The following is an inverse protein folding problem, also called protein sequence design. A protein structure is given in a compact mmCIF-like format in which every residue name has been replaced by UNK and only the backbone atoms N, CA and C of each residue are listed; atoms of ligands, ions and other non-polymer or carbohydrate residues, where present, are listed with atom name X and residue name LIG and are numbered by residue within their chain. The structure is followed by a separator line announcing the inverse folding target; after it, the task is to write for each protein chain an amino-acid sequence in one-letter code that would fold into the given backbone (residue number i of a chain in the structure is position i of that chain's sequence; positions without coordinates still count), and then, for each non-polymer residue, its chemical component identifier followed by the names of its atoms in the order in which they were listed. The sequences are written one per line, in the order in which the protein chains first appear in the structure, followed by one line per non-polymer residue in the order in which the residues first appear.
data_IF_393760098113
#
_entry.id   IF_393760098113
#
_cell.length_a   1.000
_cell.length_b   1.000
_cell.length_c   1.000
_cell.angle_alpha   90.00
_cell.angle_beta   90.00
_cell.angle_gamma   90.00
#
_symmetry.space_group_name_H-M   'P 1'
#
loop_
_entity.id
_entity.type
_entity.pdbx_description
1 polymer ?
#
# COMPACT_ATOMS: atom_id res chain seq x y z
N UNK A 1 -63.37 51.95 -11.40
CA UNK A 1 -61.73 52.35 -10.46
C UNK A 1 -61.21 52.80 -11.74
N UNK A 2 -60.49 53.58 -11.42
CA UNK A 2 -59.45 54.83 -11.92
C UNK A 2 -58.25 54.47 -12.34
N UNK A 3 -58.18 54.83 -13.80
CA UNK A 3 -57.43 54.49 -14.47
C UNK A 3 -55.50 54.71 -13.86
N UNK A 4 -55.70 55.43 -12.86
CA UNK A 4 -54.44 55.03 -11.71
C UNK A 4 -54.10 54.39 -11.39
N UNK A 5 -55.04 53.35 -10.54
CA UNK A 5 -55.21 51.54 -10.50
C UNK A 5 -54.24 50.91 -11.56
N UNK A 6 -55.36 51.19 -12.97
CA UNK A 6 -54.22 50.07 -13.48
C UNK A 6 -52.60 50.56 -14.14
N UNK A 7 -52.14 51.81 -14.07
CA UNK A 7 -50.97 52.13 -14.08
C UNK A 7 -50.08 51.46 -12.73
N UNK A 8 -50.64 51.66 -11.60
CA UNK A 8 -49.90 51.06 -10.42
C UNK A 8 -49.71 49.59 -10.77
N UNK A 9 -50.76 48.31 -11.60
CA UNK A 9 -50.30 47.27 -11.52
C UNK A 9 -49.73 46.72 -12.55
N UNK A 10 -49.88 47.24 -13.54
CA UNK A 10 -48.85 47.52 -14.92
C UNK A 10 -47.24 47.74 -14.17
N UNK A 11 -47.09 48.81 -13.19
CA UNK A 11 -45.70 49.02 -12.53
C UNK A 11 -45.36 48.25 -11.77
N UNK A 12 -46.58 47.55 -10.81
CA UNK A 12 -46.00 46.44 -10.43
C UNK A 12 -45.13 45.23 -10.88
N UNK A 13 -46.09 44.62 -11.93
CA UNK A 13 -45.69 43.61 -12.63
C UNK A 13 -44.66 43.93 -13.08
N UNK A 14 -44.18 44.68 -13.60
CA UNK A 14 -42.66 44.96 -14.24
C UNK A 14 -41.60 44.97 -13.52
N UNK A 15 -42.19 45.57 -12.42
CA UNK A 15 -41.26 45.63 -10.97
C UNK A 15 -40.64 43.61 -11.11
N UNK A 16 -41.77 43.34 -10.37
CA UNK A 16 -41.57 42.06 -10.14
C UNK A 16 -41.05 40.96 -11.71
N UNK A 17 -41.43 41.26 -13.18
CA UNK A 17 -40.65 40.48 -14.29
C UNK A 17 -39.23 40.63 -13.98
N UNK A 18 -38.51 42.13 -13.52
CA UNK A 18 -37.35 42.33 -14.00
C UNK A 18 -36.52 42.08 -12.49
N UNK A 19 -37.54 42.11 -11.39
CA UNK A 19 -36.80 41.30 -10.16
C UNK A 19 -36.23 39.77 -10.10
N UNK A 20 -37.35 39.21 -11.28
CA UNK A 20 -37.37 37.65 -11.47
C UNK A 20 -36.03 37.39 -12.21
N UNK A 21 -36.48 38.43 -13.77
CA UNK A 21 -35.00 38.32 -14.66
C UNK A 21 -33.59 38.33 -14.14
N UNK A 22 -33.66 39.52 -12.84
CA UNK A 22 -31.77 39.58 -12.49
C UNK A 22 -31.21 38.45 -11.41
N UNK A 23 -32.53 38.05 -10.92
CA UNK A 23 -32.35 36.47 -9.73
C UNK A 23 -32.38 35.57 -10.74
N UNK A 24 -33.02 35.03 -11.55
CA UNK A 24 -32.57 34.02 -12.99
C UNK A 24 -30.62 34.43 -13.28
N UNK A 25 -31.02 35.27 -13.98
CA UNK A 25 -29.26 35.96 -14.36
C UNK A 25 -28.17 35.76 -13.73
N UNK A 26 -28.66 36.39 -12.25
CA UNK A 26 -27.61 35.88 -10.90
C UNK A 26 -27.03 34.49 -10.59
N UNK A 27 -28.11 33.53 -10.99
CA UNK A 27 -28.15 32.29 -10.05
C UNK A 27 -27.77 31.33 -11.71
N UNK A 28 -27.53 31.73 -12.58
CA UNK A 28 -27.57 30.89 -13.91
C UNK A 28 -25.57 31.18 -13.86
N UNK A 29 -25.16 32.99 -13.83
CA UNK A 29 -23.70 33.37 -13.61
C UNK A 29 -23.14 32.57 -12.12
N UNK A 30 -23.83 32.65 -11.09
CA UNK A 30 -22.94 31.58 -9.98
C UNK A 30 -23.09 30.30 -10.45
N UNK A 31 -24.18 29.62 -11.00
CA UNK A 31 -23.84 27.92 -11.55
C UNK A 31 -22.53 28.30 -12.31
N UNK A 32 -22.73 28.86 -13.34
CA UNK A 32 -21.46 28.98 -13.89
C UNK A 32 -20.26 29.41 -13.53
N UNK A 33 -20.15 29.91 -12.33
CA UNK A 33 -18.53 29.98 -11.62
C UNK A 33 -18.58 29.19 -10.77
N UNK A 34 -19.90 28.58 -10.28
CA UNK A 34 -18.99 27.03 -9.64
C UNK A 34 -18.84 25.70 -10.62
N UNK A 35 -19.18 25.90 -11.29
CA UNK A 35 -18.89 25.05 -12.70
C UNK A 35 -17.42 25.27 -13.39
N UNK A 36 -16.81 26.65 -13.28
CA UNK A 36 -16.04 26.57 -13.21
C UNK A 36 -14.83 26.82 -12.36
N UNK A 37 -15.09 26.73 -11.19
CA UNK A 37 -14.17 26.85 -10.08
C UNK A 37 -14.01 24.63 -9.98
N UNK A 38 -14.94 24.10 -10.50
CA UNK A 38 -14.98 22.54 -9.94
C UNK A 38 -13.86 22.34 -11.12
N UNK A 39 -13.18 22.61 -11.72
CA UNK A 39 -12.25 22.17 -13.01
C UNK A 39 -10.86 21.99 -12.67
N UNK A 40 -10.35 22.04 -11.17
CA UNK A 40 -9.30 21.64 -10.87
C UNK A 40 -9.12 20.70 -10.16
N UNK A 41 -9.75 19.27 -11.01
CA UNK A 41 -9.18 17.93 -10.88
C UNK A 41 -7.92 17.38 -11.49
N UNK A 42 -6.72 18.45 -10.58
CA UNK A 42 -5.38 17.83 -10.65
C UNK A 42 -4.91 16.57 -10.89
N UNK A 43 -5.19 15.94 -11.95
CA UNK A 43 -3.77 14.79 -12.82
C UNK A 43 -3.32 14.91 -12.28
N UNK A 44 -2.50 14.07 -11.08
CA UNK A 44 -1.79 14.17 -10.42
C UNK A 44 -0.66 13.89 -11.20
N UNK A 45 0.13 14.34 -12.02
CA UNK A 45 1.61 13.97 -12.51
C UNK A 45 2.41 12.79 -11.40
N UNK A 46 1.77 11.66 -12.00
CA UNK A 46 2.55 10.87 -11.68
C UNK A 46 3.75 9.90 -12.18
N UNK A 47 4.77 9.89 -10.95
CA UNK A 47 5.82 9.78 -11.01
C UNK A 47 6.52 8.49 -12.05
N UNK A 48 7.43 8.13 -13.12
CA UNK A 48 7.98 7.85 -13.56
C UNK A 48 9.30 6.66 -12.65
N UNK A 49 8.60 5.69 -12.12
CA UNK A 49 9.31 5.03 -11.66
C UNK A 49 9.79 3.31 -11.96
N UNK A 50 10.96 2.89 -11.99
CA UNK A 50 11.39 1.53 -12.36
C UNK A 50 11.00 0.55 -11.22
N UNK A 51 10.56 -0.56 -11.84
CA UNK A 51 10.29 -2.04 -10.91
C UNK A 51 11.18 -1.87 -9.47
N UNK A 52 12.57 -1.79 -9.61
CA UNK A 52 14.04 -2.44 -9.01
C UNK A 52 14.08 -0.98 -7.87
N UNK A 53 13.37 0.51 -8.18
CA UNK A 53 13.74 1.66 -7.73
C UNK A 53 12.50 1.59 -6.28
N UNK A 54 11.49 0.61 -6.20
CA UNK A 54 10.26 0.45 -5.10
C UNK A 54 11.04 0.31 -3.90
N UNK A 55 10.57 0.88 -2.67
CA UNK A 55 11.08 0.49 -1.63
C UNK A 55 9.70 0.32 -0.39
N UNK A 56 8.93 0.46 -0.82
CA UNK A 56 7.35 -0.67 -0.74
C UNK A 56 6.34 -1.03 -1.73
N UNK A 57 5.24 -1.61 -1.06
CA UNK A 57 4.43 -2.06 -1.74
C UNK A 57 4.00 -0.57 -2.54
N UNK A 58 3.99 -0.60 -4.27
CA UNK A 58 3.46 0.49 -4.73
C UNK A 58 3.11 -0.09 -5.81
N UNK A 59 2.06 0.25 -6.81
CA UNK A 59 1.55 -0.47 -7.94
C UNK A 59 1.88 0.99 -9.09
N UNK A 60 2.63 0.01 -10.08
CA UNK A 60 2.89 0.90 -11.63
C UNK A 60 2.27 1.15 -12.48
N UNK A 61 1.62 2.01 -13.05
CA UNK A 61 0.42 1.78 -14.58
C UNK A 61 1.85 1.90 -15.60
N UNK A 62 1.57 1.13 -16.61
CA UNK A 62 2.75 0.68 -17.97
C UNK A 62 1.94 2.27 -18.54
N UNK A 63 2.43 2.82 -19.21
CA UNK A 63 1.99 4.13 -20.22
C UNK A 63 3.77 4.51 -21.18
N UNK A 64 3.14 4.03 -22.36
CA UNK A 64 4.21 4.51 -23.61
C UNK A 64 5.37 4.08 -23.40
N UNK A 65 6.17 2.82 -22.89
CA UNK A 65 7.28 2.28 -22.50
C UNK A 65 7.82 2.93 -21.08
N UNK A 66 6.67 3.97 -20.63
CA UNK A 66 7.38 4.08 -19.05
C UNK A 66 6.61 3.30 -18.22
N UNK A 67 6.81 3.39 -16.33
CA UNK A 67 5.93 2.83 -15.16
C UNK A 67 5.67 4.06 -14.47
N UNK A 68 4.30 4.22 -14.28
CA UNK A 68 4.19 5.83 -13.38
C UNK A 68 3.48 4.97 -12.09
N UNK A 69 4.52 5.61 -11.39
CA UNK A 69 3.88 5.04 -9.96
C UNK A 69 2.22 5.80 -9.01
N UNK A 70 1.92 5.24 -9.06
CA UNK A 70 0.46 5.31 -8.28
C UNK A 70 0.49 5.42 -6.67
N UNK A 71 0.46 5.96 -5.83
CA UNK A 71 0.36 6.38 -4.51
C UNK A 71 -1.12 5.21 -3.75
N UNK A 72 -0.76 4.72 -2.76
CA UNK A 72 -1.97 4.34 -1.82
C UNK A 72 -2.65 4.99 -1.38
N UNK A 73 -3.92 4.92 -1.61
CA UNK A 73 -5.07 5.49 -0.95
C UNK A 73 -4.90 5.41 0.70
N UNK A 74 -4.65 3.89 1.18
CA UNK A 74 -5.36 3.81 2.03
C UNK A 74 -4.29 2.33 2.47
N UNK A 75 -3.71 1.73 3.64
CA UNK A 75 -2.53 0.66 3.84
C UNK A 75 -3.51 0.79 5.24
N UNK A 76 -3.80 -0.83 5.28
CA UNK A 76 -4.31 -1.75 6.55
C UNK A 76 -2.90 -2.61 7.12
N UNK A 77 -2.41 -2.74 7.93
CA UNK A 77 -1.34 -3.75 8.22
C UNK A 77 -1.56 -4.47 9.50
N UNK A 78 -1.77 -6.21 9.59
CA UNK A 78 -1.59 -6.59 10.68
C UNK A 78 -0.80 -7.37 10.66
N UNK A 79 0.11 -7.21 11.99
CA UNK A 79 1.48 -7.98 12.03
C UNK A 79 0.99 -8.93 13.11
N UNK A 80 1.41 -10.41 12.88
CA UNK A 80 1.50 -11.32 13.94
C UNK A 80 2.95 -11.87 14.71
N UNK A 81 3.13 -11.83 15.66
CA UNK A 81 4.98 -12.33 16.05
C UNK A 81 3.89 -13.45 16.79
N UNK A 82 5.22 -14.44 16.70
CA UNK A 82 5.33 -15.80 17.68
C UNK A 82 6.07 -16.14 17.71
N UNK A 83 7.24 -15.87 18.82
CA UNK A 83 8.23 -15.81 19.66
C UNK A 83 9.27 -15.00 18.63
N UNK A 84 10.45 -15.69 17.41
CA UNK A 84 11.21 -15.18 16.65
C UNK A 84 10.43 -15.14 15.28
N UNK A 85 9.59 -14.96 14.83
CA UNK A 85 8.87 -15.07 14.04
C UNK A 85 7.49 -13.79 13.27
N UNK A 86 7.45 -13.20 12.47
CA UNK A 86 6.39 -12.48 12.64
C UNK A 86 5.86 -12.89 11.28
N UNK A 87 4.38 -13.06 11.16
CA UNK A 87 3.67 -12.99 9.95
C UNK A 87 3.25 -11.69 9.62
N UNK A 88 2.86 -11.09 8.83
CA UNK A 88 2.31 -9.51 8.39
C UNK A 88 1.29 -10.41 7.11
N UNK A 89 0.12 -9.45 7.38
CA UNK A 89 -0.91 -9.21 6.44
C UNK A 89 -0.99 -7.94 5.80
N UNK A 90 -0.37 -7.34 4.48
CA UNK A 90 -0.78 -5.90 4.55
C UNK A 90 -1.90 -6.03 3.32
N UNK A 91 -2.58 -4.48 3.37
CA UNK A 91 -3.63 -4.71 2.16
C UNK A 91 -3.64 -3.38 2.40
N UNK A 92 -3.57 -3.00 0.81
CA UNK A 92 -3.37 -1.40 0.38
C UNK A 92 -4.16 -1.05 -0.98
N UNK A 93 -4.89 -0.24 -1.16
CA UNK A 93 -5.62 0.15 -1.93
C UNK A 93 -5.02 0.99 -2.86
N UNK A 94 -5.26 1.25 -3.74
CA UNK A 94 -4.78 2.12 -4.88
C UNK A 94 -6.44 2.63 -5.63
N UNK A 95 -5.93 4.00 -6.44
CA UNK A 95 -6.71 4.39 -7.75
C UNK A 95 -5.59 4.62 -8.72
N UNK A 96 -6.66 4.44 -10.18
CA UNK A 96 -6.03 4.32 -11.20
C UNK A 96 -6.91 5.75 -11.15
N UNK A 97 -6.05 7.38 -11.38
CA UNK A 97 -6.11 8.20 -11.68
C UNK A 97 -6.89 9.05 -12.81
N UNK A 98 -7.01 8.26 -13.56
CA UNK A 98 -6.92 8.30 -15.13
C UNK A 98 -8.28 7.56 -16.11
N UNK A 99 -8.54 8.52 -16.98
CA UNK A 99 -10.40 8.01 -17.85
C UNK A 99 -9.85 6.90 -18.91
N UNK A 100 -8.65 6.34 -18.56
CA UNK A 100 -8.17 5.34 -19.59
C UNK A 100 -8.31 4.11 -18.63
N UNK A 101 -8.07 3.06 -19.48
CA UNK A 101 -7.58 1.66 -19.01
C UNK A 101 -5.99 1.09 -18.95
N UNK A 102 -5.86 0.69 -18.14
CA UNK A 102 -4.43 0.86 -17.92
C UNK A 102 -3.93 -0.57 -17.39
N UNK A 103 -2.70 -1.44 -18.22
CA UNK A 103 -1.83 -2.27 -17.28
C UNK A 103 -1.00 -2.04 -16.43
N UNK A 104 -0.91 -2.59 -15.19
CA UNK A 104 0.45 -2.41 -14.33
C UNK A 104 1.26 -3.58 -13.70
N UNK A 105 1.68 -2.74 -12.83
CA UNK A 105 2.66 -3.96 -12.27
C UNK A 105 2.73 -3.46 -10.74
N UNK A 106 2.40 -4.47 -9.74
CA UNK A 106 2.61 -4.55 -7.99
C UNK A 106 3.86 -4.54 -8.05
N UNK A 107 4.46 -4.03 -6.88
CA UNK A 107 5.89 -4.30 -6.80
C UNK A 107 5.72 -4.38 -5.31
N UNK A 108 6.59 -5.22 -4.69
CA UNK A 108 6.56 -5.13 -3.00
C UNK A 108 8.16 -5.97 -2.57
N UNK A 109 8.76 -5.07 -1.76
CA UNK A 109 9.62 -5.09 -1.56
C UNK A 109 10.00 -6.04 -0.37
N UNK A 110 10.83 -7.41 -0.63
CA UNK A 110 10.58 -7.89 1.03
C UNK A 110 11.93 -7.90 1.33
N UNK A 111 11.91 -7.82 2.82
CA UNK A 111 13.09 -7.85 3.73
C UNK A 111 13.55 -9.67 3.33
N UNK A 112 15.07 -9.24 3.33
CA UNK A 112 16.01 -10.72 3.45
C UNK A 112 15.58 -11.82 3.84
N UNK A 113 15.10 -11.89 5.01
CA UNK A 113 14.27 -12.85 5.73
C UNK A 113 12.79 -13.26 5.63
N UNK A 114 12.77 -12.64 4.92
CA UNK A 114 10.61 -13.06 4.23
C UNK A 114 10.49 -13.87 3.28
N UNK A 115 9.21 -14.54 3.43
CA UNK A 115 8.79 -15.14 2.34
C UNK A 115 7.48 -14.62 2.21
N UNK A 116 6.73 -14.39 1.21
CA UNK A 116 5.21 -14.30 0.69
C UNK A 116 4.81 -15.57 0.35
N UNK A 117 3.24 -16.19 1.34
CA UNK A 117 2.72 -17.41 1.08
C UNK A 117 1.69 -16.86 0.98
N UNK A 118 0.83 -16.05 0.63
CA UNK A 118 -0.26 -15.54 -0.02
C UNK A 118 -0.56 -14.55 -0.78
N UNK A 119 -1.14 -14.23 -1.95
CA UNK A 119 -1.60 -12.92 -1.94
C UNK A 119 -2.75 -12.62 -3.04
N UNK A 120 -3.53 -11.93 -3.16
CA UNK A 120 -4.80 -11.36 -3.33
C UNK A 120 -5.02 -9.82 -3.55
N UNK A 121 -5.66 -10.01 -5.20
CA UNK A 121 -5.45 -8.55 -5.75
C UNK A 121 -6.57 -8.32 -6.05
N UNK A 122 -8.10 -7.59 -6.20
CA UNK A 122 -9.42 -6.73 -6.70
C UNK A 122 -9.14 -5.86 -7.04
N UNK A 123 -9.46 -5.95 -8.12
CA UNK A 123 -9.79 -4.82 -9.66
C UNK A 123 -11.28 -4.81 -10.12
N UNK A 124 -12.02 -3.46 -9.74
CA UNK A 124 -12.83 -3.91 -9.84
C UNK A 124 -13.58 -4.70 -9.10
N UNK A 125 -14.55 -5.81 -10.19
CA UNK A 125 -15.53 -7.10 -9.97
C UNK A 125 -14.67 -8.10 -10.27
N UNK A 126 -13.19 -8.12 -10.03
CA UNK A 126 -12.19 -9.41 -10.06
C UNK A 126 -11.68 -9.63 -9.26
N UNK A 127 -11.43 -11.07 -9.00
CA UNK A 127 -10.53 -11.23 -7.89
C UNK A 127 -9.44 -11.99 -8.16
N UNK A 128 -8.15 -11.73 -8.25
CA UNK A 128 -6.87 -12.51 -8.76
C UNK A 128 -6.43 -12.79 -7.25
N UNK A 129 -6.27 -14.45 -7.57
CA UNK A 129 -4.78 -14.86 -6.79
C UNK A 129 -4.08 -15.52 -7.07
N UNK A 130 -3.36 -15.23 -6.37
CA UNK A 130 -1.79 -15.14 -6.97
C UNK A 130 -1.51 -17.13 -5.87
N UNK A 131 -0.75 -17.53 -7.41
CA UNK A 131 -0.33 -18.48 -7.30
C UNK A 131 1.38 -18.79 -7.50
N UNK A 132 1.88 -18.53 -6.12
CA UNK A 132 3.30 -18.34 -5.94
C UNK A 132 4.13 -19.71 -6.45
N UNK A 133 4.29 -19.42 -8.13
CA UNK A 133 4.90 -20.45 -8.90
C UNK A 133 7.15 -19.75 -9.10
N UNK A 134 7.88 -21.01 -9.37
CA UNK A 134 8.98 -20.28 -9.84
C UNK A 134 8.59 -19.45 -11.16
N UNK A 135 9.64 -18.48 -11.18
CA UNK A 135 10.20 -17.37 -12.41
C UNK A 135 9.73 -18.01 -13.67
N UNK A 136 10.00 -19.10 -14.08
CA UNK A 136 10.06 -19.70 -16.16
C UNK A 136 8.57 -20.24 -16.02
N UNK A 137 8.21 -20.64 -15.10
CA UNK A 137 6.99 -21.18 -15.21
C UNK A 137 5.37 -20.52 -14.73
N UNK A 138 5.59 -19.55 -14.37
CA UNK A 138 4.84 -18.38 -14.46
C UNK A 138 4.79 -17.65 -15.92
N UNK A 139 5.84 -16.98 -16.21
CA UNK A 139 6.04 -16.61 -17.16
C UNK A 139 5.48 -17.24 -18.59
N UNK A 140 5.72 -18.90 -18.52
CA UNK A 140 5.35 -19.46 -19.85
C UNK A 140 3.76 -19.56 -19.35
N UNK A 141 3.16 -19.64 -18.66
CA UNK A 141 1.83 -19.54 -18.00
C UNK A 141 1.06 -18.27 -18.49
N UNK A 142 1.42 -17.35 -18.27
CA UNK A 142 1.58 -16.04 -18.68
C UNK A 142 1.18 -15.26 -20.43
N UNK A 143 2.52 -16.06 -21.03
CA UNK A 143 2.18 -16.13 -22.46
C UNK A 143 1.26 -16.90 -22.74
N UNK A 144 0.73 -17.70 -22.72
CA UNK A 144 -0.09 -18.79 -23.07
C UNK A 144 -1.36 -18.28 -22.68
N UNK A 145 -1.12 -17.89 -21.70
CA UNK A 145 -2.44 -16.94 -21.10
C UNK A 145 -3.11 -15.96 -21.91
N UNK A 146 -2.01 -15.36 -22.61
CA UNK A 146 -2.43 -14.26 -23.22
C UNK A 146 -2.48 -14.56 -25.06
N UNK A 147 -1.57 -15.62 -25.06
CA UNK A 147 -2.08 -15.95 -26.48
C UNK A 147 -3.23 -16.95 -26.71
N UNK A 148 -4.02 -16.97 -25.70
CA UNK A 148 -5.17 -18.06 -25.72
C UNK A 148 -6.52 -16.63 -25.61
N UNK A 149 -6.27 -15.74 -25.38
CA UNK A 149 -7.12 -14.36 -24.80
C UNK A 149 -7.78 -14.80 -23.38
N UNK A 150 -6.88 -15.42 -22.24
CA UNK A 150 -7.69 -15.52 -21.49
C UNK A 150 -6.84 -14.71 -20.40
N UNK A 151 -7.78 -14.31 -19.73
CA UNK A 151 -7.52 -13.29 -18.21
C UNK A 151 -6.86 -13.09 -17.21
N UNK A 152 -5.80 -14.11 -17.25
CA UNK A 152 -4.35 -14.18 -16.22
C UNK A 152 -4.04 -12.90 -16.06
N UNK A 153 -3.65 -13.10 -14.56
CA UNK A 153 -3.18 -11.68 -14.08
C UNK A 153 -2.02 -12.53 -13.35
N UNK A 154 -0.61 -12.11 -13.38
CA UNK A 154 0.74 -12.78 -13.43
C UNK A 154 1.35 -12.33 -12.36
N UNK A 155 1.55 -13.35 -11.28
CA UNK A 155 2.66 -13.15 -10.27
C UNK A 155 4.39 -13.84 -10.50
N UNK A 156 4.93 -12.88 -10.61
CA UNK A 156 6.18 -12.77 -10.92
C UNK A 156 6.97 -12.50 -9.27
N UNK A 157 8.42 -13.33 -8.83
CA UNK A 157 9.31 -13.14 -8.03
C UNK A 157 10.91 -12.52 -9.01
N UNK A 158 10.98 -11.24 -9.05
CA UNK A 158 12.14 -10.64 -10.00
C UNK A 158 13.39 -11.26 -9.33
N UNK A 159 13.29 -10.78 -8.09
CA UNK A 159 14.71 -10.83 -6.89
C UNK A 159 14.36 -11.74 -5.80
N UNK A 160 15.12 -12.24 -4.84
CA UNK A 160 14.83 -12.51 -3.63
C UNK A 160 14.06 -11.90 -2.91
N UNK A 161 14.74 -10.32 -3.01
CA UNK A 161 13.75 -9.68 -2.09
C UNK A 161 12.78 -8.62 -2.76
N UNK A 162 12.40 -8.68 -4.03
CA UNK A 162 11.44 -8.39 -5.04
C UNK A 162 9.89 -9.22 -5.38
N UNK A 163 8.93 -8.79 -5.05
CA UNK A 163 8.18 -10.03 -5.26
C UNK A 163 7.17 -8.45 -6.41
N UNK A 164 7.08 -9.34 -7.51
CA UNK A 164 6.21 -8.22 -8.44
C UNK A 164 5.09 -8.83 -8.90
N UNK A 165 3.35 -8.59 -9.19
CA UNK A 165 2.92 -8.93 -10.33
C UNK A 165 1.94 -8.09 -11.28
N UNK A 166 1.91 -8.34 -12.11
CA UNK A 166 1.45 -8.07 -13.59
C UNK A 166 -0.02 -7.74 -13.17
N UNK A 167 -0.98 -6.67 -13.46
CA UNK A 167 -2.29 -6.76 -13.55
C UNK A 167 -2.32 -6.24 -14.97
N UNK A 168 -3.48 -7.16 -15.59
CA UNK A 168 -4.13 -6.21 -16.85
C UNK A 168 -5.74 -5.42 -16.99
N UNK A 169 -6.00 -4.49 -17.94
CA UNK A 169 -6.94 -4.13 -18.10
C UNK A 169 -7.60 -3.72 -16.41
N UNK A 170 -7.18 -2.73 -15.80
CA UNK A 170 -7.15 -1.41 -14.78
C UNK A 170 -8.81 -0.78 -15.03
N UNK A 171 -9.76 -0.57 -14.76
CA UNK A 171 -10.98 0.04 -15.08
C UNK A 171 -10.12 2.00 -14.81
N UNK A 172 -10.61 2.69 -16.09
CA UNK A 172 -10.83 3.94 -15.37
C UNK A 172 -11.50 4.54 -14.29
N UNK A 173 -10.43 5.64 -13.51
CA UNK A 173 -11.08 5.69 -11.88
C UNK A 173 -11.35 4.50 -11.01
N UNK A 174 -10.78 3.09 -11.80
CA UNK A 174 -11.51 2.12 -10.84
C UNK A 174 -10.00 1.89 -9.51
N UNK A 175 -10.88 1.22 -8.50
CA UNK A 175 -9.75 0.39 -7.73
C UNK A 175 -8.91 -0.71 -7.51
N UNK A 176 -8.30 -0.38 -7.07
CA UNK A 176 -7.84 -1.49 -6.87
C UNK A 176 -7.09 -2.00 -5.60
N UNK A 177 -7.24 -3.10 -4.90
CA UNK A 177 -7.11 -3.92 -3.45
C UNK A 177 -6.34 -4.78 -3.80
N UNK A 178 -4.65 -4.65 -3.14
CA UNK A 178 -4.35 -5.75 -2.88
C UNK A 178 -3.89 -6.08 -1.30
N UNK A 179 -3.71 -7.46 -1.34
CA UNK A 179 -3.75 -7.97 -0.07
C UNK A 179 -2.43 -9.23 -0.13
N UNK A 180 -1.55 -8.65 0.32
CA UNK A 180 -0.16 -9.78 0.40
C UNK A 180 -0.25 -10.02 1.73
N UNK A 181 0.18 -11.78 2.15
CA UNK A 181 0.60 -12.12 3.30
C UNK A 181 2.14 -12.78 3.20
N UNK A 182 2.86 -12.13 4.33
CA UNK A 182 4.49 -12.71 4.74
C UNK A 182 4.76 -12.87 5.85
N UNK A 183 5.59 -13.74 6.03
CA UNK A 183 6.68 -14.49 6.86
C UNK A 183 7.92 -13.91 7.23
N UNK A 184 8.61 -13.26 8.28
CA UNK A 184 9.88 -12.59 8.31
C UNK A 184 10.35 -13.06 9.64
N UNK A 185 11.81 -13.70 9.69
CA UNK A 185 12.28 -14.25 11.03
C UNK A 185 12.88 -12.64 11.41
N UNK A 186 12.07 -12.72 12.57
CA UNK A 186 12.99 -10.83 13.44
C UNK A 186 13.83 -10.97 13.99
N UNK A 187 14.83 -9.95 13.90
CA UNK A 187 16.22 -9.75 14.29
C UNK A 187 16.06 -9.64 15.98
N UNK A 188 16.97 -10.43 16.51
CA UNK A 188 17.06 -9.99 18.21
C UNK A 188 18.70 -9.75 18.35
N UNK A 189 18.93 -8.64 18.68
CA UNK A 189 20.31 -7.93 18.73
C UNK A 189 20.24 -6.86 20.19
N UNK A 190 21.33 -6.97 21.49
CA UNK A 190 21.53 -6.82 22.48
C UNK A 190 20.76 -6.64 23.21
N UNK A 191 19.85 -7.79 23.42
CA UNK A 191 19.10 -7.80 24.67
C UNK A 191 17.65 -7.60 24.10
N UNK A 192 17.33 -7.22 22.76
CA UNK A 192 16.12 -6.61 22.30
C UNK A 192 15.14 -7.09 20.86
N UNK A 193 14.36 -7.29 20.44
CA UNK A 193 13.80 -7.30 19.57
C UNK A 193 13.19 -5.92 18.64
N UNK A 194 13.94 -5.87 17.00
CA UNK A 194 12.58 -4.82 16.50
C UNK A 194 12.18 -5.81 15.36
N UNK A 195 11.14 -5.12 15.12
CA UNK A 195 10.03 -5.23 13.87
C UNK A 195 9.79 -3.89 13.30
N UNK A 196 10.41 -3.75 11.73
CA UNK A 196 10.31 -2.97 11.39
C UNK A 196 9.23 -2.63 9.87
N UNK A 197 8.10 -2.12 10.30
CA UNK A 197 7.26 -2.04 8.56
C UNK A 197 7.14 -0.41 7.89
N UNK A 198 8.08 -0.62 6.91
CA UNK A 198 8.26 0.53 5.87
C UNK A 198 6.99 1.53 5.38
N UNK A 199 6.73 2.36 5.95
CA UNK A 199 5.57 3.51 5.54
C UNK A 199 5.62 4.37 4.64
N UNK A 200 7.03 4.90 4.70
CA UNK A 200 7.44 6.35 3.84
C UNK A 200 7.67 6.42 2.27
N UNK A 201 7.07 7.11 1.22
CA UNK A 201 7.18 7.04 -0.09
C UNK A 201 7.84 8.43 0.06
N UNK A 202 9.48 8.03 0.54
CA UNK A 202 10.83 9.04 0.96
C UNK A 202 11.02 9.54 -0.27
N UNK A 203 11.06 11.06 -1.11
CA UNK A 203 11.86 11.53 -1.75
C UNK A 203 13.39 10.77 -1.95
N UNK A 204 13.60 10.25 -2.97
CA UNK A 204 14.98 9.36 -3.29
C UNK A 204 16.07 10.33 -2.30
N UNK A 205 17.37 9.49 -2.10
CA UNK A 205 18.61 10.38 -2.30
C UNK A 205 19.33 10.62 -3.38
N UNK A 206 19.20 12.26 -3.94
CA UNK A 206 19.97 12.10 -5.31
C UNK A 206 21.10 12.49 -4.74
N UNK A 207 22.08 11.85 -4.73
CA UNK A 207 23.53 11.99 -4.81
C UNK A 207 24.50 13.04 -5.51
N UNK A 208 25.30 13.37 -5.39
CA UNK A 208 25.92 14.38 -6.45
C UNK A 208 26.09 15.51 -5.76
N UNK A 209 27.04 16.50 -6.37
CA UNK A 209 27.24 18.13 -5.81
C UNK A 209 26.04 19.15 -6.64
N UNK A 210 25.69 20.05 -6.72
CA UNK A 210 24.65 20.62 -7.64
C UNK A 210 25.51 20.81 -8.69
N UNK A 211 24.57 20.90 -9.74
CA UNK A 211 25.36 21.37 -11.32
C UNK A 211 24.78 22.31 -11.67
N UNK A 212 25.54 23.55 -11.60
CA UNK A 212 25.22 24.97 -12.36
C UNK A 212 25.01 25.08 -13.61
N UNK A 213 23.90 25.44 -14.13
CA UNK A 213 23.75 25.73 -15.56
C UNK A 213 22.84 25.16 -16.44
N UNK A 214 22.01 23.87 -16.03
CA UNK A 214 20.84 22.88 -16.32
C UNK A 214 19.44 23.33 -15.71
N UNK A 215 18.61 23.65 -16.52
CA UNK A 215 17.76 24.49 -16.72
C UNK A 215 16.89 23.22 -15.35
N UNK A 216 16.25 24.57 -14.59
CA UNK A 216 15.22 24.06 -13.47
C UNK A 216 13.98 23.65 -13.91
N UNK A 217 13.57 22.07 -13.25
CA UNK A 217 12.68 21.59 -12.81
C UNK A 217 11.69 21.95 -11.59
N UNK A 218 10.29 21.38 -11.60
CA UNK A 218 9.95 21.93 -10.40
C UNK A 218 9.72 20.59 -9.24
N UNK A 219 10.78 19.68 -9.13
CA UNK A 219 11.11 18.94 -8.66
C UNK A 219 11.84 19.40 -7.17
N UNK A 220 12.11 18.70 -6.07
CA UNK A 220 12.33 18.54 -4.85
C UNK A 220 13.89 18.97 -4.60
N UNK A 221 14.77 18.51 -5.42
CA UNK A 221 16.26 18.60 -6.08
C UNK A 221 16.79 19.18 -6.75
N UNK A 222 18.00 19.87 -6.81
CA UNK A 222 18.10 20.69 -8.13
C UNK A 222 19.23 19.05 -8.99
N UNK A 223 19.26 19.77 -10.23
CA UNK A 223 20.09 19.03 -10.80
C UNK A 223 21.51 18.77 -10.64
N UNK A 224 22.28 17.49 -10.35
CA UNK A 224 23.49 17.08 -9.84
C UNK A 224 24.37 16.51 -10.50
N UNK A 225 25.83 17.05 -10.40
CA UNK A 225 26.88 16.19 -11.20
C UNK A 225 26.41 14.73 -11.45
N UNK A 226 25.79 14.09 -10.91
CA UNK A 226 25.82 12.50 -10.83
C UNK A 226 24.07 12.78 -11.29
N UNK A 227 23.12 13.26 -11.24
CA UNK A 227 21.63 13.69 -11.54
C UNK A 227 22.00 14.51 -12.00
N UNK A 228 21.54 14.76 -13.98
CA UNK A 228 21.84 15.57 -14.41
C UNK A 228 20.09 16.54 -14.64
N UNK A 229 19.11 15.72 -14.14
CA UNK A 229 18.02 15.79 -14.10
C UNK A 229 16.97 15.76 -13.05
N UNK A 230 17.92 15.23 -11.87
CA UNK A 230 16.92 15.94 -10.43
C UNK A 230 15.80 16.31 -10.83
N UNK A 231 15.79 17.84 -10.78
CA UNK A 231 14.90 18.64 -10.92
C UNK A 231 13.64 18.49 -11.62
N UNK A 232 13.68 17.31 -12.45
CA UNK A 232 12.74 17.01 -13.24
C UNK A 232 12.14 15.57 -12.98
N UNK A 233 13.02 14.44 -12.21
CA UNK A 233 12.71 13.14 -11.76
C UNK A 233 12.38 12.89 -10.47
N UNK A 234 12.30 14.27 -9.92
CA UNK A 234 11.95 14.17 -8.16
C UNK A 234 10.66 14.71 -8.30
N UNK A 235 9.69 14.31 -7.61
CA UNK A 235 8.73 15.60 -7.88
C UNK A 235 8.18 16.05 -6.56
N UNK A 236 8.08 17.66 -6.84
CA UNK A 236 7.40 18.56 -5.32
C UNK A 236 7.28 17.32 -4.16
N UNK A 237 7.44 17.33 -3.19
CA UNK A 237 7.54 16.60 -1.14
C UNK A 237 6.24 18.12 -1.27
N UNK A 238 4.86 17.11 -1.12
CA UNK A 238 3.78 17.86 -0.32
C UNK A 238 3.89 17.97 0.87
N UNK A 239 3.55 19.16 1.19
CA UNK A 239 3.82 19.73 2.85
C UNK A 239 2.22 18.48 3.57
N UNK A 240 2.88 17.44 4.55
CA UNK A 240 1.18 16.92 4.77
C UNK A 240 1.05 17.51 5.70
N UNK A 241 1.15 18.89 6.39
CA UNK A 241 0.50 19.53 6.87
C UNK A 241 -0.40 20.38 6.05
N UNK A 242 -0.52 20.80 4.86
CA UNK A 242 -1.07 21.56 3.77
C UNK A 242 -2.10 20.65 2.94
N UNK A 243 -1.47 19.39 2.96
CA UNK A 243 -2.19 18.68 1.96
C UNK A 243 -2.74 17.02 2.64
N UNK A 244 -4.28 16.52 2.40
CA UNK A 244 -4.87 15.47 2.84
C UNK A 244 -3.53 14.76 3.24
N UNK A 245 -3.65 13.67 3.93
CA UNK A 245 -2.77 12.77 4.37
C UNK A 245 -2.81 11.48 2.87
N UNK A 246 -1.46 11.96 2.38
CA UNK A 246 -1.08 10.69 1.10
C UNK A 246 -0.63 9.51 2.51
N UNK A 247 -2.25 8.06 1.57
CA UNK A 247 -2.24 7.26 2.33
C UNK A 247 -2.33 6.60 4.04
N UNK A 248 -3.48 7.08 4.52
CA UNK A 248 -3.60 6.75 5.70
C UNK A 248 -3.23 5.15 6.47
N UNK A 249 -2.43 5.31 7.43
CA UNK A 249 -1.66 4.08 7.73
C UNK A 249 -2.93 3.44 8.86
N UNK A 250 -3.72 2.04 8.71
CA UNK A 250 -3.44 1.59 10.13
C UNK A 250 -3.02 0.75 10.19
N UNK A 251 -2.51 0.26 11.58
CA UNK A 251 -1.41 -0.76 11.93
C UNK A 251 -1.86 -1.47 13.17
N UNK A 252 -1.80 -2.76 13.15
CA UNK A 252 -1.76 -3.24 14.18
C UNK A 252 -0.31 -4.52 14.36
N UNK A 253 -0.52 -4.55 15.52
CA UNK A 253 0.58 -5.83 16.21
C UNK A 253 -0.12 -6.94 17.41
N UNK A 254 -0.45 -7.82 17.02
CA UNK A 254 -0.66 -8.93 18.17
C UNK A 254 1.09 -9.52 18.34
N UNK A 255 1.92 -9.05 19.55
CA UNK A 255 2.67 -9.65 19.75
C UNK A 255 2.59 -11.02 20.68
N UNK A 256 3.03 -12.33 20.44
CA UNK A 256 3.67 -12.82 21.72
C UNK A 256 4.84 -13.33 21.60
N UNK A 257 5.61 -13.18 22.73
CA UNK A 257 6.80 -13.15 22.03
C UNK A 257 7.55 -15.04 22.43
N UNK A 258 6.54 -15.74 23.40
CA UNK A 258 6.62 -16.77 23.86
C UNK A 258 7.28 -16.52 25.14
N UNK A 259 7.31 -15.67 26.01
CA UNK A 259 8.40 -15.23 27.35
C UNK A 259 7.52 -13.73 27.64
N UNK A 260 7.51 -13.58 29.11
CA UNK A 260 7.41 -12.00 29.26
C UNK A 260 7.79 -10.99 28.92
N UNK A 261 7.32 -9.94 28.64
CA UNK A 261 7.89 -8.60 28.46
C UNK A 261 8.35 -8.04 29.40
N UNK A 262 9.40 -7.16 29.45
CA UNK A 262 9.52 -6.19 30.08
C UNK A 262 9.64 -4.86 29.67
N UNK A 263 9.82 -4.44 28.74
CA UNK A 263 9.31 -3.31 28.09
C UNK A 263 9.07 -3.58 26.42
N UNK A 264 8.35 -2.84 26.16
CA UNK A 264 8.21 -2.42 24.94
C UNK A 264 7.65 -0.99 24.45
N UNK A 265 8.30 -0.33 23.43
CA UNK A 265 8.38 0.82 23.05
C UNK A 265 8.15 0.91 21.52
N UNK A 266 7.55 2.13 21.05
CA UNK A 266 7.79 2.38 19.39
C UNK A 266 8.40 4.13 19.46
N UNK A 267 9.77 3.66 18.65
CA UNK A 267 10.17 5.14 18.75
C UNK A 267 9.92 6.43 17.82
N UNK A 268 9.25 6.12 17.08
CA UNK A 268 8.31 6.98 16.14
C UNK A 268 6.25 7.26 15.87
N UNK A 269 6.19 6.41 16.72
CA UNK A 269 4.52 6.20 16.68
C UNK A 269 4.30 6.03 17.88
N UNK A 270 3.02 6.99 18.59
CA UNK A 270 2.66 6.80 19.73
C UNK A 270 1.52 5.35 19.40
N UNK A 271 1.69 4.34 20.82
CA UNK A 271 1.21 3.13 20.35
C UNK A 271 -0.06 3.24 21.89
N UNK A 272 -1.02 2.48 21.28
CA UNK A 272 -1.82 1.87 22.37
C UNK A 272 -1.24 0.76 22.81
N UNK A 273 -1.46 -0.34 24.24
CA UNK A 273 -1.12 -1.80 24.31
C UNK A 273 -2.33 -2.47 25.14
N UNK A 274 -2.50 -3.51 24.98
CA UNK A 274 -3.61 -3.78 25.78
C UNK A 274 -2.84 -5.15 25.90
N UNK A 275 -2.99 -5.95 27.26
CA UNK A 275 -2.45 -7.07 27.53
C UNK A 275 -3.42 -7.68 26.92
N UNK A 276 -2.91 -9.39 26.40
CA UNK A 276 -3.76 -10.58 25.62
C UNK A 276 -3.06 -11.56 26.17
N UNK A 277 -3.72 -13.27 26.28
CA UNK A 277 -3.11 -14.21 27.20
C UNK A 277 -1.84 -15.01 26.18
N UNK A 278 -0.63 -14.46 27.08
CA UNK A 278 0.42 -14.68 26.78
C UNK A 278 1.37 -13.46 25.89
N UNK A 279 0.67 -12.42 25.29
CA UNK A 279 1.29 -11.78 24.72
C UNK A 279 0.67 -9.95 24.80
N UNK A 280 0.74 -9.30 24.23
CA UNK A 280 0.16 -8.01 23.81
C UNK A 280 -0.30 -7.45 22.38
N UNK A 281 -1.54 -6.91 22.84
CA UNK A 281 -2.13 -6.31 21.11
C UNK A 281 -1.84 -4.42 21.49
N UNK A 282 -1.39 -4.34 20.45
CA UNK A 282 -0.60 -3.00 19.82
C UNK A 282 -1.04 -2.60 18.66
N UNK A 283 -1.30 -1.42 18.91
CA UNK A 283 -2.52 -0.46 18.29
C UNK A 283 -1.75 0.94 18.35
N UNK A 284 -1.76 1.80 16.85
CA UNK A 284 -1.14 2.85 16.51
C UNK A 284 -2.24 4.00 17.35
N UNK A 285 -2.03 5.01 18.13
CA UNK A 285 -2.98 5.33 19.23
C UNK A 285 -3.76 6.35 18.29
N UNK A 286 -3.44 7.04 17.51
CA UNK A 286 -4.69 7.97 16.46
C UNK A 286 -5.59 7.04 15.68
N UNK A 287 -5.24 5.55 15.69
CA UNK A 287 -5.80 4.68 15.00
C UNK A 287 -5.05 4.55 13.25
N UNK A 288 -5.14 5.94 13.01
CA UNK A 288 -4.59 6.15 11.54
C UNK A 288 -3.77 7.01 11.49
N UNK A 289 -2.54 6.77 11.17
CA UNK A 289 -1.20 7.85 10.86
C UNK A 289 -0.99 8.38 9.32
N UNK A 290 -0.62 9.13 9.08
CA UNK A 290 0.02 9.35 7.55
C UNK A 290 1.13 8.55 7.22
N UNK A 291 1.59 8.29 6.43
CA UNK A 291 2.39 7.17 5.59
C UNK A 291 4.01 8.05 5.69
N UNK A 292 4.54 9.24 6.76
CA UNK A 292 5.30 9.66 6.58
C UNK A 292 6.77 9.23 7.23
N UNK A 293 6.49 8.48 7.77
CA UNK A 293 7.54 7.53 9.41
C UNK A 293 7.37 6.37 8.79
N UNK A 294 8.53 5.48 9.02
CA UNK A 294 8.45 4.09 9.17
C UNK A 294 8.23 3.56 10.70
N UNK A 295 7.17 2.64 10.29
CA UNK A 295 6.88 2.33 12.03
C UNK A 295 8.10 1.19 12.59
N UNK A 296 8.62 1.67 13.67
CA UNK A 296 9.59 0.46 14.12
C UNK A 296 8.75 -0.12 15.97
N UNK A 297 8.79 -0.92 16.08
CA UNK A 297 8.48 -1.82 17.53
C UNK A 297 9.55 -2.36 17.90
N UNK A 298 10.33 -1.98 19.19
CA UNK A 298 11.20 -2.68 19.71
C UNK A 298 10.38 -2.99 20.98
N UNK A 299 11.23 -4.28 21.64
CA UNK A 299 10.46 -5.23 23.05
C UNK A 299 11.95 -6.01 23.55
N UNK A 300 11.98 -6.06 24.68
CA UNK A 300 12.73 -6.83 25.53
C UNK A 300 12.23 -8.07 26.29
N UNK A 301 12.30 -9.16 25.98
CA UNK A 301 11.95 -10.19 27.10
C UNK A 301 12.34 -9.97 28.07
N UNK A 302 11.70 -10.36 29.71
CA UNK A 302 11.75 -10.16 31.02
C UNK A 302 13.04 -11.01 31.29
N UNK A 303 14.12 -10.99 32.15
CA UNK A 303 15.59 -11.38 32.46
C UNK A 303 14.77 -13.32 33.16
N UNK A 304 15.64 -13.76 32.27
CA UNK A 304 15.51 -15.64 32.68
C UNK A 304 15.13 -16.30 32.20
N UNK A 305 14.79 -15.84 31.52
CA UNK A 305 13.97 -16.79 30.03
C UNK A 305 13.74 -16.48 28.57
N UNK A 306 14.32 -17.80 28.28
CA UNK A 306 14.47 -17.97 27.23
C UNK A 306 13.20 -18.31 26.03
N UNK A 307 13.06 -17.28 24.95
CA UNK A 307 12.00 -17.16 23.86
C UNK A 307 11.58 -18.72 23.51
N UNK A 308 10.14 -19.52 24.23
CA UNK A 308 9.75 -20.52 23.69
C UNK A 308 8.59 -20.08 22.97
N UNK A 309 8.84 -21.16 21.41
CA UNK A 309 8.08 -20.75 20.43
C UNK A 309 6.57 -21.33 20.92
N UNK A 310 5.60 -21.19 21.00
CA UNK A 310 4.55 -21.70 21.01
C UNK A 310 3.37 -22.17 19.48
N UNK A 311 3.60 -23.24 19.23
CA UNK A 311 2.67 -23.48 18.13
C UNK A 311 1.47 -23.25 18.39
N UNK A 312 0.50 -21.93 17.93
CA UNK A 312 -0.92 -22.23 17.90
C UNK A 312 -1.42 -23.23 17.39
N UNK A 313 -2.72 -24.20 18.04
CA UNK A 313 -2.87 -25.31 17.34
C UNK A 313 -4.31 -24.56 16.46
N UNK A 314 -4.55 -24.77 15.21
CA UNK A 314 -5.55 -24.41 14.47
C UNK A 314 -6.59 -25.11 15.02
N UNK A 315 -7.67 -24.00 15.02
CA UNK A 315 -9.35 -24.86 15.12
C UNK A 315 -9.61 -26.27 15.14
N UNK A 316 -9.56 -26.95 16.17
CA UNK A 316 -9.85 -28.55 15.80
C UNK A 316 -11.23 -28.57 14.88
N UNK A 317 -11.02 -28.77 14.04
CA UNK A 317 -12.00 -29.69 13.12
C UNK A 317 -12.00 -31.15 13.76
N UNK A 318 -13.23 -31.44 14.17
CA UNK A 318 -13.02 -32.79 14.74
C UNK A 318 -12.53 -34.05 14.15
N UNK A 319 -11.68 -34.71 14.93
CA UNK A 319 -11.21 -36.50 14.67
C UNK A 319 -10.10 -36.28 14.35
N UNK A 320 -9.81 -37.70 14.82
CA UNK A 320 -8.41 -38.37 14.53
C UNK A 320 -7.02 -38.40 15.92
N UNK A 321 -7.37 -38.81 16.84
CA UNK A 321 -6.80 -39.79 17.70
C UNK A 321 -5.42 -39.81 17.46
N UNK A 322 -4.48 -38.97 18.91
CA UNK A 322 -3.52 -39.33 19.49
C UNK A 322 -2.83 -40.02 18.71
N UNK A 323 -1.26 -39.60 18.15
CA UNK A 323 -0.08 -40.46 17.86
C UNK A 323 1.41 -40.06 19.14
N UNK A 324 1.42 -40.82 20.14
CA UNK A 324 3.17 -40.62 20.96
C UNK A 324 4.38 -40.55 20.19
N UNK A 325 5.10 -39.74 19.64
CA UNK A 325 6.51 -40.73 19.13
C UNK A 325 7.56 -40.29 20.32
N UNK A 326 7.71 -41.48 20.62
CA UNK A 326 9.43 -41.41 21.60
C UNK A 326 10.37 -41.83 20.53
N UNK A 327 11.07 -40.93 20.48
CA UNK A 327 12.43 -40.46 19.37
C UNK A 327 13.60 -41.96 19.91
N UNK A 328 13.65 -43.01 19.11
CA UNK A 328 15.14 -43.92 19.04
C UNK A 328 15.53 -43.57 17.66
N UNK A 329 16.83 -43.34 17.37
CA UNK A 329 17.85 -43.27 16.74
C UNK A 329 17.92 -44.52 16.68
N UNK A 330 18.13 -44.41 14.71
CA UNK A 330 18.56 -45.91 13.88
C UNK A 330 19.36 -45.40 12.76
N UNK A 331 20.49 -45.84 12.63
CA UNK A 331 20.86 -45.33 11.75
C UNK A 331 21.33 -45.86 10.38
N UNK A 332 21.62 -44.72 9.08
CA UNK A 332 21.96 -45.41 7.65
C UNK A 332 21.35 -46.16 6.87
N UNK A 333 20.93 -45.65 5.95
CA UNK A 333 20.73 -45.91 4.44
C UNK A 333 20.04 -45.24 3.29
N UNK A 334 20.31 -44.93 2.03
CA UNK A 334 19.15 -44.75 0.73
C UNK A 334 18.81 -45.53 -0.22
N UNK A 335 18.12 -45.23 -1.20
CA UNK A 335 17.49 -43.93 -1.60
C UNK A 335 16.29 -44.43 -2.69
N UNK A 336 15.76 -43.64 -3.31
CA UNK A 336 14.59 -43.63 -4.27
C UNK A 336 13.76 -42.81 -4.43
N UNK A 337 13.71 -41.67 -6.08
CA UNK A 337 13.20 -41.40 -6.25
C UNK A 337 11.87 -41.52 -6.33
N UNK A 338 10.26 -40.85 -6.22
CA UNK A 338 8.94 -40.68 -6.25
C UNK A 338 8.46 -39.88 -6.85
N UNK A 339 7.94 -40.30 -8.54
CA UNK A 339 7.31 -39.34 -9.06
C UNK A 339 6.15 -39.28 -8.82
N UNK A 340 4.91 -38.99 -8.52
CA UNK A 340 3.42 -38.62 -8.58
C UNK A 340 2.99 -38.12 -9.89
N UNK A 341 1.71 -38.64 -10.04
CA UNK A 341 0.73 -38.15 -11.23
C UNK A 341 0.02 -37.15 -10.52
#
# INVERSE_FOLDING_TARGET
MTNRSRLVVVELVAKVVLAFGIGLATSIALAGVVLLLAHDAQAADLVPMKPKEVQQGTLLLKSEGATLAVPAVATEAEIRVSGIVARAVVKQTYRNPYDSWFEGIYVFPLPENAAVDHMRMKVGDRIIEGDIKERQAARAQYEQAKSSGQRAALVEQERPNLFTTSVANIPPRGEIVVEIEYQQTLRYDSGSFSLRFPMVVGPRYIPGAPAEGQGAGTGWSPNTDQVSDASRITPPVLDPAKHAPSNPVRLKVVLDAGVPLARVDSPYHAITQRDADGGRVIELAEGSVPANKDFELTWTPAAGHAPRQRCSPRSAVTGITRCSWSCRRRRRSPPRACRAK
#
